data_IF_823129179121
#
_entry.id   IF_823129179121
#
_cell.length_a   1.000
_cell.length_b   1.000
_cell.length_c   1.000
_cell.angle_alpha   90.00
_cell.angle_beta   90.00
_cell.angle_gamma   90.00
#
_symmetry.space_group_name_H-M   'P 1'
#
loop_
_entity.id
_entity.type
_entity.pdbx_description
1 polymer ?
#
# COMPACT_ATOMS: atom_id res chain seq x y z
N UNK A 1 -10.41 -19.68 25.11
CA UNK A 1 -9.91 -20.64 22.86
C UNK A 1 -10.84 -21.19 22.14
N UNK A 2 -11.04 -20.61 21.09
CA UNK A 2 -12.35 -20.74 20.36
C UNK A 2 -11.59 -21.71 19.27
N UNK A 3 -12.09 -23.12 19.66
CA UNK A 3 -11.46 -24.49 19.04
C UNK A 3 -11.35 -24.67 17.58
N UNK A 4 -12.48 -23.77 16.76
CA UNK A 4 -12.56 -23.37 15.43
C UNK A 4 -11.75 -22.77 14.62
N UNK A 5 -11.03 -21.72 15.67
CA UNK A 5 -9.76 -20.62 15.32
C UNK A 5 -8.72 -21.28 14.99
N UNK A 6 -8.72 -21.92 16.29
CA UNK A 6 -7.54 -23.09 16.62
C UNK A 6 -7.25 -23.57 15.72
N UNK A 7 -8.46 -24.91 15.25
CA UNK A 7 -8.53 -25.82 13.92
C UNK A 7 -8.01 -25.60 12.65
N UNK A 8 -8.55 -24.22 12.37
CA UNK A 8 -8.15 -23.49 11.02
C UNK A 8 -6.95 -23.15 11.03
N UNK A 9 -6.03 -22.57 12.30
CA UNK A 9 -4.80 -21.87 12.38
C UNK A 9 -3.78 -23.38 12.23
N UNK A 10 -4.37 -24.36 12.94
CA UNK A 10 -3.25 -25.46 12.32
C UNK A 10 -3.32 -26.08 11.35
N UNK A 11 -4.37 -26.21 10.60
CA UNK A 11 -4.56 -26.26 9.07
C UNK A 11 -3.74 -25.44 8.42
N UNK A 12 -3.95 -24.05 8.88
CA UNK A 12 -3.16 -23.41 7.74
C UNK A 12 -1.58 -23.55 8.00
N UNK A 13 -0.89 -24.22 9.25
CA UNK A 13 0.23 -24.50 9.70
C UNK A 13 0.56 -25.27 8.77
N UNK A 14 -0.21 -26.67 8.83
CA UNK A 14 0.27 -27.46 7.61
C UNK A 14 0.48 -27.43 6.45
N UNK A 15 -0.57 -26.65 5.92
CA UNK A 15 -0.67 -26.32 3.92
C UNK A 15 0.86 -25.52 4.01
N UNK A 16 1.29 -24.80 4.80
CA UNK A 16 2.11 -23.43 4.79
C UNK A 16 3.08 -24.30 4.98
N UNK A 17 3.42 -25.36 5.65
CA UNK A 17 4.73 -26.46 5.86
C UNK A 17 4.57 -27.26 4.25
N UNK A 18 4.32 -27.52 3.40
CA UNK A 18 3.61 -28.93 3.16
C UNK A 18 3.92 -27.78 1.25
N UNK A 19 3.19 -26.72 1.20
CA UNK A 19 2.84 -26.12 -0.16
C UNK A 19 3.43 -24.20 -0.25
N UNK A 20 3.88 -24.50 0.94
CA UNK A 20 3.92 -22.53 1.06
C UNK A 20 2.74 -21.69 0.99
N UNK A 21 2.16 -21.73 1.24
CA UNK A 21 0.57 -21.10 1.53
C UNK A 21 -0.33 -21.72 2.25
N UNK A 22 -1.24 -20.33 2.52
CA UNK A 22 -1.93 -20.49 3.28
C UNK A 22 -3.90 -20.47 2.70
N UNK A 23 -3.38 -20.62 1.29
CA UNK A 23 -4.75 -20.26 0.44
C UNK A 23 -5.98 -21.63 0.68
N UNK A 24 -6.67 -21.75 0.31
CA UNK A 24 -8.21 -22.71 1.00
C UNK A 24 -8.21 -23.66 1.73
N UNK A 25 -7.29 -22.76 3.34
CA UNK A 25 -7.49 -23.73 4.79
C UNK A 25 -8.32 -22.89 5.64
N UNK A 26 -9.37 -22.17 5.35
CA UNK A 26 -10.14 -20.47 6.04
C UNK A 26 -9.14 -19.73 6.84
N UNK A 27 -8.02 -19.66 6.54
CA UNK A 27 -7.44 -18.76 7.20
C UNK A 27 -7.73 -17.21 7.42
N UNK A 28 -7.93 -16.89 6.34
CA UNK A 28 -8.58 -15.38 6.00
C UNK A 28 -10.30 -15.28 6.50
N UNK A 29 -10.93 -16.55 6.92
CA UNK A 29 -12.42 -16.21 7.58
C UNK A 29 -12.00 -16.53 8.70
N UNK A 30 -11.00 -17.56 9.44
CA UNK A 30 -10.51 -16.84 11.17
C UNK A 30 -9.71 -15.70 11.02
N UNK A 31 -9.30 -15.31 10.69
CA UNK A 31 -8.55 -13.76 10.50
C UNK A 31 -9.90 -12.68 10.71
N UNK A 32 -11.20 -12.66 10.06
CA UNK A 32 -11.92 -11.43 9.67
C UNK A 32 -12.41 -11.91 11.31
N UNK A 33 -13.08 -13.09 11.77
CA UNK A 33 -13.68 -13.21 13.21
C UNK A 33 -12.36 -12.82 14.15
N UNK A 34 -11.63 -12.67 14.06
CA UNK A 34 -10.28 -12.19 14.94
C UNK A 34 -10.54 -10.59 14.95
N UNK A 35 -10.57 -10.49 13.75
CA UNK A 35 -10.96 -9.17 13.84
C UNK A 35 -12.03 -8.36 14.32
N UNK A 36 -13.25 -9.18 14.10
CA UNK A 36 -14.51 -8.32 15.36
C UNK A 36 -14.40 -8.42 16.64
N UNK A 37 -13.27 -9.06 17.49
CA UNK A 37 -13.38 -9.41 19.24
C UNK A 37 -12.15 -8.72 19.52
N UNK A 38 -11.80 -7.98 20.36
CA UNK A 38 -10.56 -7.82 20.95
C UNK A 38 -10.16 -8.64 21.68
N UNK A 39 -10.89 -9.47 22.58
CA UNK A 39 -10.47 -10.23 23.58
C UNK A 39 -9.66 -11.61 22.17
N UNK A 40 -10.24 -11.48 21.18
CA UNK A 40 -9.81 -12.56 20.15
C UNK A 40 -8.44 -12.07 19.55
N UNK A 41 -8.32 -10.80 19.69
CA UNK A 41 -6.83 -9.87 19.00
C UNK A 41 -5.89 -10.65 20.30
N UNK A 42 -6.12 -10.28 21.32
CA UNK A 42 -4.80 -10.64 22.60
C UNK A 42 -4.44 -11.78 22.28
N UNK A 43 -5.43 -12.91 21.92
CA UNK A 43 -4.83 -14.47 21.94
C UNK A 43 -4.59 -14.71 20.77
N UNK A 44 -4.49 -14.44 19.59
CA UNK A 44 -4.18 -14.63 18.06
C UNK A 44 -3.70 -13.91 17.13
N UNK A 45 -3.44 -12.82 18.03
CA UNK A 45 -2.35 -12.00 16.63
C UNK A 45 -1.06 -12.10 16.51
N UNK A 46 -0.36 -12.64 17.62
CA UNK A 46 1.24 -13.14 17.10
C UNK A 46 0.85 -14.85 16.18
N UNK A 47 0.09 -15.69 16.60
CA UNK A 47 -0.04 -16.70 15.97
C UNK A 47 -0.29 -15.91 14.27
N UNK A 48 -1.22 -15.63 13.85
CA UNK A 48 -1.70 -14.98 12.95
C UNK A 48 -0.83 -14.02 11.86
N UNK A 49 0.04 -13.67 12.73
CA UNK A 49 0.98 -12.68 12.09
C UNK A 49 2.41 -13.42 11.55
N UNK A 50 2.59 -14.65 12.56
CA UNK A 50 4.00 -15.46 12.51
C UNK A 50 3.37 -16.49 10.78
N UNK A 51 2.19 -17.37 10.95
CA UNK A 51 1.55 -17.30 9.27
C UNK A 51 1.86 -16.65 8.23
N UNK A 52 0.91 -15.56 8.48
CA UNK A 52 1.47 -14.59 7.51
C UNK A 52 2.27 -13.95 6.80
N UNK A 53 3.24 -13.88 7.93
CA UNK A 53 4.54 -13.54 7.80
C UNK A 53 5.78 -14.64 7.01
N UNK A 54 5.42 -15.97 7.54
CA UNK A 54 5.59 -17.02 6.70
C UNK A 54 5.35 -17.17 5.23
N UNK A 55 3.84 -17.26 5.04
CA UNK A 55 3.40 -17.31 3.65
C UNK A 55 3.97 -16.15 2.90
N UNK A 56 3.98 -15.29 3.55
CA UNK A 56 4.40 -13.34 2.50
C UNK A 56 6.03 -13.63 2.01
N UNK A 57 6.69 -14.38 2.97
CA UNK A 57 8.19 -14.55 2.56
C UNK A 57 8.59 -15.49 2.07
N UNK A 58 7.46 -16.48 1.65
CA UNK A 58 7.60 -17.24 0.59
C UNK A 58 6.94 -16.64 -0.81
N UNK A 59 5.88 -16.10 -1.10
CA UNK A 59 5.48 -15.08 -1.67
C UNK A 59 6.47 -14.36 -2.06
N UNK A 60 7.22 -13.60 -1.60
CA UNK A 60 7.55 -12.20 -2.37
C UNK A 60 9.35 -12.74 -2.47
N UNK A 61 9.31 -12.15 -3.97
CA UNK A 61 10.70 -12.10 -4.85
C UNK A 61 11.88 -11.46 -4.11
N UNK A 62 11.74 -10.29 -4.37
CA UNK A 62 12.84 -9.21 -3.71
C UNK A 62 11.85 -8.24 -2.14
N UNK A 63 12.97 -8.49 -1.53
CA UNK A 63 12.38 -7.85 0.38
C UNK A 63 13.84 -7.33 -0.09
N UNK A 64 13.35 -6.06 0.73
CA UNK A 64 14.53 -5.54 1.03
C UNK A 64 14.20 -5.21 2.71
N UNK A 65 14.92 -4.50 3.46
CA UNK A 65 15.07 -4.27 4.71
C UNK A 65 14.49 -3.19 4.95
N UNK A 66 13.37 -2.45 5.85
CA UNK A 66 12.89 -1.23 6.25
C UNK A 66 13.06 0.16 6.19
N UNK A 67 14.50 0.15 6.78
CA UNK A 67 15.17 1.08 6.92
C UNK A 67 15.64 1.18 5.32
N UNK A 68 16.46 0.47 4.74
CA UNK A 68 16.88 0.72 3.21
C UNK A 68 15.97 0.96 2.47
N UNK A 69 14.67 0.00 2.61
CA UNK A 69 13.83 0.48 1.40
C UNK A 69 13.30 1.64 2.20
N UNK A 70 12.96 2.12 3.02
CA UNK A 70 12.08 3.42 3.20
C UNK A 70 13.25 4.77 2.92
N UNK A 71 14.67 4.26 3.12
CA UNK A 71 15.96 5.84 2.95
C UNK A 71 15.61 5.07 0.87
N UNK A 72 15.39 4.35 0.58
CA UNK A 72 15.25 4.43 -1.11
C UNK A 72 14.07 5.35 -1.81
N UNK A 73 12.96 4.63 -0.88
CA UNK A 73 11.74 5.14 -1.19
C UNK A 73 11.76 7.27 -1.04
N UNK A 74 12.29 7.09 -0.19
CA UNK A 74 12.36 8.53 0.55
C UNK A 74 13.42 9.41 -0.92
N UNK A 75 14.78 9.30 -1.02
CA UNK A 75 15.33 9.55 -1.87
C UNK A 75 14.91 9.90 -3.28
N UNK A 76 14.13 8.72 -3.76
CA UNK A 76 13.37 8.37 -5.37
C UNK A 76 12.27 9.68 -4.99
N UNK A 77 11.16 10.03 -3.76
CA UNK A 77 10.50 11.32 -3.91
C UNK A 77 11.41 12.40 -3.73
N UNK A 78 12.34 12.51 -3.19
CA UNK A 78 13.38 13.63 -3.09
C UNK A 78 13.56 13.78 -4.53
N UNK A 79 13.86 13.16 -5.62
CA UNK A 79 14.32 13.15 -6.97
C UNK A 79 12.99 13.73 -7.64
N UNK A 80 12.11 12.92 -7.35
CA UNK A 80 10.91 13.32 -8.24
C UNK A 80 10.38 14.92 -8.26
N UNK A 81 10.66 15.26 -6.52
CA UNK A 81 10.28 16.90 -6.43
C UNK A 81 11.40 17.83 -7.07
N UNK A 82 12.72 17.41 -7.38
CA UNK A 82 13.93 18.21 -7.91
C UNK A 82 13.58 17.96 -9.32
N UNK A 83 12.87 17.01 -10.38
CA UNK A 83 12.38 16.94 -11.48
C UNK A 83 11.35 17.85 -11.44
N UNK A 84 10.35 17.79 -11.13
CA UNK A 84 9.32 19.25 -10.69
C UNK A 84 9.64 20.11 -10.44
N UNK A 85 10.55 20.37 -9.79
CA UNK A 85 11.35 21.99 -9.83
C UNK A 85 11.99 22.37 -11.06
N UNK A 86 12.79 21.51 -11.36
CA UNK A 86 13.78 21.64 -12.73
C UNK A 86 12.54 21.92 -13.84
N UNK A 87 11.66 21.67 -14.21
CA UNK A 87 10.65 22.29 -15.23
C UNK A 87 10.54 23.79 -15.05
N UNK A 88 10.52 24.20 -13.90
CA UNK A 88 10.45 25.86 -14.47
C UNK A 88 11.66 26.59 -14.87
N UNK A 89 13.20 25.78 -15.22
CA UNK A 89 14.09 26.41 -15.51
C UNK A 89 14.51 25.55 -16.65
N UNK A 90 14.24 24.90 -17.12
CA UNK A 90 14.46 24.04 -18.45
C UNK A 90 14.13 24.74 -19.56
N UNK A 91 14.35 24.40 -20.72
CA UNK A 91 14.42 24.71 -21.76
C UNK A 91 13.07 23.60 -22.76
N UNK A 92 12.30 23.92 -23.44
CA UNK A 92 11.61 22.85 -24.01
C UNK A 92 12.54 22.02 -24.80
N UNK A 93 12.25 20.90 -25.47
CA UNK A 93 11.34 19.78 -24.71
C UNK A 93 11.35 19.09 -22.90
N UNK A 94 12.71 19.28 -22.59
CA UNK A 94 13.38 18.91 -21.06
C UNK A 94 12.29 18.79 -20.21
N UNK A 95 11.90 20.52 -19.80
CA UNK A 95 10.60 20.89 -19.17
C UNK A 95 9.35 19.71 -18.92
N UNK A 96 9.01 19.60 -19.80
CA UNK A 96 7.94 18.10 -20.05
C UNK A 96 8.60 17.12 -19.49
N UNK A 97 9.42 16.63 -19.82
CA UNK A 97 10.31 15.73 -20.05
C UNK A 97 10.46 15.28 -18.33
N UNK A 98 11.27 16.35 -17.74
CA UNK A 98 11.33 16.88 -16.15
C UNK A 98 9.73 16.52 -15.46
N UNK A 99 8.71 17.25 -15.90
CA UNK A 99 7.50 16.76 -15.02
C UNK A 99 7.32 15.73 -15.20
N UNK A 100 6.77 14.73 -16.34
CA UNK A 100 6.11 13.42 -16.26
C UNK A 100 7.16 12.86 -15.68
N UNK A 101 8.33 12.43 -16.18
CA UNK A 101 9.28 11.76 -14.78
C UNK A 101 9.52 11.85 -13.62
N UNK A 102 9.01 12.93 -13.11
CA UNK A 102 9.39 13.65 -11.75
C UNK A 102 7.93 13.08 -11.30
N UNK A 103 6.89 13.07 -11.82
CA UNK A 103 5.49 12.89 -11.92
C UNK A 103 5.51 11.17 -11.73
N UNK A 104 6.35 10.48 -12.58
CA UNK A 104 6.38 8.96 -12.40
C UNK A 104 7.13 8.58 -10.96
N UNK A 105 7.98 8.84 -11.08
CA UNK A 105 8.67 8.96 -9.88
C UNK A 105 8.19 8.89 -8.33
N UNK A 106 7.14 9.99 -8.29
CA UNK A 106 6.86 10.39 -6.99
C UNK A 106 5.29 9.75 -6.85
N UNK A 107 4.73 9.41 -8.02
CA UNK A 107 3.54 8.19 -7.99
C UNK A 107 4.25 6.73 -7.52
N UNK A 108 5.46 5.98 -7.51
CA UNK A 108 5.78 4.70 -7.89
C UNK A 108 6.58 4.79 -5.83
N UNK A 109 6.99 5.68 -5.53
CA UNK A 109 7.28 6.55 -4.17
C UNK A 109 6.27 6.54 -3.15
N UNK A 110 5.41 7.56 -3.51
CA UNK A 110 5.00 7.97 -2.05
C UNK A 110 3.72 7.14 -2.00
N UNK A 111 3.15 6.19 -3.01
CA UNK A 111 2.14 5.49 -2.43
C UNK A 111 2.64 4.90 -1.59
N UNK A 112 3.77 4.04 -1.15
CA UNK A 112 3.82 2.90 -0.11
C UNK A 112 4.24 3.48 0.91
N UNK A 113 4.29 4.87 0.82
CA UNK A 113 5.18 6.12 1.80
C UNK A 113 3.91 6.27 2.41
N UNK A 114 2.85 6.76 2.09
CA UNK A 114 1.58 7.22 2.51
C UNK A 114 1.07 6.37 3.66
N UNK A 115 0.81 4.74 2.98
CA UNK A 115 0.95 3.69 4.24
C UNK A 115 1.44 3.77 5.23
N UNK A 116 3.06 3.65 4.96
CA UNK A 116 3.90 3.90 6.06
C UNK A 116 3.47 4.56 7.25
N UNK A 117 3.60 6.21 6.48
CA UNK A 117 3.50 6.94 7.73
C UNK A 117 2.24 7.27 8.40
N UNK A 118 0.72 6.78 7.89
CA UNK A 118 -0.53 6.96 8.31
C UNK A 118 -0.48 5.69 9.30
N UNK A 119 0.21 4.74 8.86
CA UNK A 119 0.20 3.30 9.35
C UNK A 119 1.33 3.76 11.31
N UNK A 120 2.17 3.58 10.81
CA UNK A 120 3.26 4.44 11.94
C UNK A 120 2.88 5.28 12.78
N UNK A 121 1.97 6.12 12.41
CA UNK A 121 0.92 7.36 13.49
C UNK A 121 -0.22 6.52 14.27
N UNK A 122 -0.53 5.27 13.53
CA UNK A 122 -2.24 4.65 14.01
C UNK A 122 -1.10 2.90 14.58
N UNK A 123 0.07 3.54 15.29
CA UNK A 123 0.72 2.06 16.29
C UNK A 123 0.93 0.93 14.98
N UNK A 124 0.56 1.21 13.90
CA UNK A 124 1.00 -0.48 13.08
C UNK A 124 2.20 -0.22 12.76
N UNK A 125 3.03 -1.25 12.97
CA UNK A 125 4.34 -1.80 12.33
C UNK A 125 4.55 -2.24 10.83
N UNK A 126 6.24 -2.37 10.63
CA UNK A 126 6.04 -2.70 9.08
C UNK A 126 7.66 -3.71 9.50
N UNK A 127 7.51 -4.60 8.47
CA UNK A 127 8.32 -5.51 8.37
C UNK A 127 9.80 -5.42 7.17
N UNK A 128 9.16 -4.94 6.05
CA UNK A 128 9.86 -4.37 4.72
C UNK A 128 9.42 -4.18 3.46
N UNK A 129 10.11 -3.76 2.75
CA UNK A 129 9.95 -3.39 1.59
C UNK A 129 9.95 -4.64 0.65
N UNK A 130 8.96 -4.69 -0.15
CA UNK A 130 9.15 -5.92 -1.35
C UNK A 130 8.65 -5.61 -2.54
N UNK A 131 9.23 -6.69 -3.58
CA UNK A 131 8.28 -7.06 -4.86
C UNK A 131 7.86 -8.25 -5.20
N UNK A 132 6.46 -7.50 -5.23
CA UNK A 132 5.91 -9.02 -5.61
C UNK A 132 5.96 -10.05 -7.13
N UNK A 133 5.70 -11.00 -7.47
CA UNK A 133 5.50 -11.76 -8.75
C UNK A 133 4.81 -11.78 -10.06
N UNK A 134 3.88 -11.01 -9.61
CA UNK A 134 2.47 -10.33 -10.67
C UNK A 134 2.55 -8.86 -10.99
N UNK A 135 3.33 -7.88 -10.14
CA UNK A 135 3.21 -6.44 -10.07
C UNK A 135 4.26 -5.98 -9.49
N UNK A 136 5.42 -5.76 -10.54
CA UNK A 136 6.65 -5.38 -9.95
C UNK A 136 7.12 -4.24 -9.70
N UNK A 137 5.97 -3.83 -8.64
CA UNK A 137 5.86 -2.31 -7.90
C UNK A 137 6.45 -2.70 -6.47
N UNK A 138 7.02 -1.63 -6.11
CA UNK A 138 7.43 -1.51 -4.72
C UNK A 138 5.95 -1.69 -3.63
N UNK A 139 5.78 -2.81 -2.56
CA UNK A 139 4.79 -2.65 -1.64
C UNK A 139 5.55 -2.51 -0.17
N UNK A 140 5.07 -2.40 0.76
CA UNK A 140 5.20 -2.16 2.06
C UNK A 140 4.55 -3.27 3.17
N UNK A 141 5.40 -4.43 3.75
CA UNK A 141 4.84 -5.48 4.59
C UNK A 141 4.33 -4.95 5.68
N UNK A 142 2.73 -4.84 6.48
CA UNK A 142 2.42 -4.65 7.78
C UNK A 142 3.23 -5.96 8.58
N UNK A 143 3.56 -5.37 9.57
CA UNK A 143 3.63 -6.53 10.67
C UNK A 143 1.56 -6.68 11.43
N UNK A 144 1.65 -7.96 10.88
CA UNK A 144 -0.20 -8.26 11.37
C UNK A 144 -0.51 -8.18 12.44
N UNK A 145 0.20 -8.45 13.40
CA UNK A 145 -0.12 -8.80 14.94
C UNK A 145 -0.39 -7.40 15.74
N UNK A 146 0.53 -6.31 14.93
CA UNK A 146 0.31 -4.63 15.41
C UNK A 146 -0.85 -4.35 14.49
N UNK A 147 -1.22 -4.94 13.24
CA UNK A 147 -2.01 -4.39 12.14
C UNK A 147 -3.19 -4.51 12.96
N UNK A 148 -3.98 -6.07 13.36
CA UNK A 148 -4.96 -6.01 14.30
C UNK A 148 -5.02 -6.03 15.49
N UNK A 149 -3.93 -5.25 16.05
CA UNK A 149 -3.98 -4.80 17.21
C UNK A 149 -4.56 -3.08 17.13
N UNK A 150 -4.50 -2.53 16.17
CA UNK A 150 -4.50 -1.09 15.35
C UNK A 150 -6.31 -1.09 15.47
N UNK A 151 -6.92 0.07 15.90
CA UNK A 151 -8.40 0.47 15.58
C UNK A 151 -9.00 -0.07 14.34
N UNK A 152 -10.35 -0.58 13.81
CA UNK A 152 -10.63 -0.63 12.72
C UNK A 152 -10.30 1.30 11.59
N UNK A 153 -10.52 2.03 12.34
CA UNK A 153 -10.53 3.27 11.55
C UNK A 153 -9.11 3.60 11.65
N UNK A 154 -8.30 3.42 12.11
CA UNK A 154 -6.74 3.42 11.73
C UNK A 154 -6.31 2.59 10.58
N UNK A 155 -6.30 0.99 10.41
CA UNK A 155 -6.34 -0.04 9.45
C UNK A 155 -7.02 0.92 7.97
N UNK A 156 -8.20 1.23 8.22
CA UNK A 156 -8.85 2.01 7.11
C UNK A 156 -7.91 2.93 6.66
N UNK A 157 -7.80 4.06 7.49
CA UNK A 157 -7.03 5.36 6.85
C UNK A 157 -5.67 4.88 6.11
N UNK A 158 -4.91 3.90 7.01
CA UNK A 158 -3.52 3.74 6.58
C UNK A 158 -3.89 2.98 4.72
N UNK A 159 -4.81 1.95 4.64
CA UNK A 159 -5.11 1.75 3.49
C UNK A 159 -5.49 2.60 2.55
N UNK A 160 -6.37 4.03 2.91
CA UNK A 160 -6.88 5.10 1.81
C UNK A 160 -5.42 5.45 1.87
N UNK A 161 -4.60 6.20 2.64
CA UNK A 161 -3.37 7.23 2.30
C UNK A 161 -2.62 6.76 1.26
N UNK A 162 -2.19 5.46 0.93
CA UNK A 162 -1.81 5.02 -0.32
C UNK A 162 -2.48 5.79 -1.60
N UNK A 163 -3.82 5.13 -1.98
CA UNK A 163 -4.54 5.52 -3.16
C UNK A 163 -4.80 7.06 -2.75
N UNK A 164 -4.69 7.62 -2.04
CA UNK A 164 -5.21 9.55 -1.77
C UNK A 164 -3.95 9.98 -2.31
N UNK A 165 -2.98 9.59 -1.86
CA UNK A 165 -1.63 10.05 -2.48
C UNK A 165 -1.34 9.64 -3.91
N UNK A 166 -1.68 8.68 -4.20
CA UNK A 166 -1.37 8.68 -6.06
C UNK A 166 -2.19 9.52 -6.80
N UNK A 167 -3.28 9.62 -5.84
CA UNK A 167 -4.39 10.91 -6.93
C UNK A 167 -3.98 12.15 -7.02
N UNK A 168 -3.63 12.75 -5.74
CA UNK A 168 -3.23 13.98 -5.76
C UNK A 168 -1.95 14.08 -6.24
N UNK A 169 -1.10 13.59 -6.25
CA UNK A 169 0.21 13.63 -7.14
C UNK A 169 0.18 13.95 -8.64
N UNK A 170 -0.43 13.28 -9.55
CA UNK A 170 -0.74 13.86 -11.02
C UNK A 170 -1.72 15.30 -10.85
N UNK A 171 -2.84 15.63 -9.84
CA UNK A 171 -3.23 16.75 -10.09
C UNK A 171 -2.50 17.72 -9.50
N UNK A 172 -1.54 18.01 -8.30
CA UNK A 172 -0.50 18.51 -8.03
C UNK A 172 0.39 19.01 -9.41
N UNK A 173 0.86 18.01 -10.32
CA UNK A 173 1.59 17.77 -10.82
C UNK A 173 0.87 19.29 -12.59
N UNK A 174 -0.36 18.32 -12.36
CA UNK A 174 -0.91 19.77 -13.55
C UNK A 174 -0.62 21.23 -13.03
N UNK A 175 -0.96 21.51 -11.41
CA UNK A 175 -0.51 22.55 -11.43
C UNK A 175 1.09 23.42 -11.58
N UNK A 176 1.38 22.08 -10.89
CA UNK A 176 3.14 22.29 -11.43
C UNK A 176 3.19 23.26 -12.76
N UNK A 177 3.01 22.00 -13.63
CA UNK A 177 3.53 21.97 -15.08
C UNK A 177 2.30 23.53 -15.55
N UNK A 178 1.10 23.68 -15.29
CA UNK A 178 1.14 24.90 -15.54
C UNK A 178 1.29 26.24 -14.88
N UNK A 179 2.11 26.26 -13.54
CA UNK A 179 2.63 27.26 -13.66
C UNK A 179 4.27 27.74 -14.14
N UNK A 180 4.70 26.56 -14.58
CA UNK A 180 6.29 26.41 -15.29
C UNK A 180 6.24 26.61 -16.72
N UNK A 181 4.52 26.80 -17.43
CA UNK A 181 4.54 27.32 -18.24
C UNK A 181 4.77 25.86 -19.52
N UNK A 182 4.95 24.70 -19.02
CA UNK A 182 5.20 23.24 -20.04
C UNK A 182 4.43 23.19 -20.98
N UNK A 183 4.51 23.07 -21.96
CA UNK A 183 3.84 22.69 -23.43
C UNK A 183 2.40 21.52 -22.93
N UNK A 184 1.19 22.16 -23.66
CA UNK A 184 -0.07 21.54 -23.61
C UNK A 184 -0.02 19.71 -24.09
N UNK A 185 0.94 19.43 -24.60
CA UNK A 185 0.72 17.74 -24.35
C UNK A 185 1.12 16.86 -23.58
N UNK A 186 2.20 17.59 -22.75
CA UNK A 186 2.58 16.62 -20.77
C UNK A 186 1.59 17.03 -20.47
N UNK A 187 0.89 18.16 -20.06
CA UNK A 187 -0.07 18.66 -19.57
C UNK A 187 -1.84 17.89 -20.00
N UNK A 188 -1.50 17.16 -21.06
CA UNK A 188 -2.51 16.57 -21.16
C UNK A 188 -2.18 15.07 -21.44
N UNK A 189 -1.10 14.53 -20.87
CA UNK A 189 -1.08 13.60 -20.92
C UNK A 189 -1.41 13.45 -19.24
N UNK A 190 -0.65 14.04 -18.33
CA UNK A 190 -1.00 14.42 -16.91
C UNK A 190 -2.68 14.22 -16.62
N UNK A 191 -3.38 14.98 -17.08
CA UNK A 191 -4.75 14.78 -17.55
C UNK A 191 -5.37 13.62 -17.64
N UNK A 192 -4.83 12.87 -18.29
CA UNK A 192 -5.34 11.34 -18.60
C UNK A 192 -5.07 10.90 -17.61
N UNK A 193 -3.87 10.79 -17.35
CA UNK A 193 -3.24 9.73 -16.40
C UNK A 193 -3.98 9.94 -15.35
N UNK A 194 -4.50 11.15 -14.14
CA UNK A 194 -5.66 11.49 -13.73
C UNK A 194 -6.51 11.30 -13.54
N UNK A 195 -7.28 11.39 -14.76
CA UNK A 195 -8.51 10.84 -14.95
C UNK A 195 -8.94 9.16 -15.08
N UNK A 196 -7.64 8.75 -15.94
CA UNK A 196 -7.51 6.96 -15.94
C UNK A 196 -7.52 6.55 -13.85
N UNK A 197 -6.98 7.40 -13.53
CA UNK A 197 -6.36 6.98 -12.01
C UNK A 197 -7.80 6.98 -11.66
N UNK A 198 -8.73 8.16 -11.35
CA UNK A 198 -10.03 8.30 -11.11
C UNK A 198 -11.04 7.02 -11.46
N UNK A 199 -11.13 7.12 -12.84
CA UNK A 199 -11.98 5.92 -12.95
C UNK A 199 -11.57 4.46 -12.57
N UNK A 200 -10.83 3.91 -12.79
CA UNK A 200 -9.98 2.74 -12.63
C UNK A 200 -10.19 2.52 -10.71
N UNK A 201 -10.16 3.83 -9.99
CA UNK A 201 -10.76 3.70 -8.68
C UNK A 201 -12.20 3.56 -8.55
N UNK A 202 -13.19 4.26 -9.26
CA UNK A 202 -14.50 4.22 -8.95
C UNK A 202 -14.89 2.78 -9.85
N UNK A 203 -14.40 2.19 -10.75
CA UNK A 203 -14.82 0.99 -10.98
C UNK A 203 -14.17 -0.35 -10.54
N UNK A 204 -12.63 -0.05 -10.36
CA UNK A 204 -12.58 -1.42 -9.92
C UNK A 204 -11.87 -1.31 -8.34
N UNK A 205 -11.32 -0.60 -8.01
CA UNK A 205 -11.16 -0.43 -6.73
C UNK A 205 -11.69 -0.52 -5.43
N UNK A 206 -13.16 -0.60 -5.85
CA UNK A 206 -13.77 -0.87 -4.90
C UNK A 206 -14.40 -2.47 -4.72
N UNK A 207 -13.72 -3.68 -5.76
CA UNK A 207 -13.64 -4.81 -5.35
C UNK A 207 -12.56 -5.01 -4.97
N UNK A 208 -11.25 -4.77 -5.60
CA UNK A 208 -9.86 -5.29 -5.37
C UNK A 208 -9.03 -4.24 -5.54
N UNK A 209 -8.84 -3.57 -4.27
CA UNK A 209 -8.18 -2.34 -4.16
C UNK A 209 -7.53 -1.21 -2.83
N UNK A 210 -7.16 -0.64 -2.09
CA UNK A 210 -7.16 -0.09 -1.13
C UNK A 210 -8.21 0.59 -0.65
N UNK A 211 -9.31 0.66 -1.49
CA UNK A 211 -11.01 1.39 -0.93
C UNK A 211 -11.64 0.21 -0.93
N UNK A 212 -11.05 -1.52 -1.90
CA UNK A 212 -11.82 -2.09 -1.15
C UNK A 212 -11.26 -2.37 0.61
N UNK A 213 -10.21 -2.83 0.74
CA UNK A 213 -9.91 -2.64 1.50
C UNK A 213 -10.04 -1.57 3.15
N UNK A 214 -10.45 -0.39 2.86
CA UNK A 214 -10.90 0.95 4.04
C UNK A 214 -11.87 0.65 4.69
N UNK A 215 -13.08 0.27 2.83
CA UNK A 215 -14.39 0.18 3.28
C UNK A 215 -14.70 -1.20 4.22
N UNK A 216 -13.72 -2.39 4.15
CA UNK A 216 -13.67 -3.86 4.79
C UNK A 216 -13.55 -2.93 6.03
N UNK A 217 -12.35 -2.63 6.08
CA UNK A 217 -11.91 -2.45 7.51
C UNK A 217 -12.74 -1.17 8.26
N UNK A 218 -13.85 -0.38 7.66
CA UNK A 218 -14.64 0.47 8.26
C UNK A 218 -15.46 0.15 8.76
N UNK A 219 -16.25 -1.38 8.29
CA UNK A 219 -17.20 -2.29 8.65
C UNK A 219 -16.69 -2.85 9.82
N UNK A 220 -15.51 -2.74 10.67
CA UNK A 220 -15.23 -3.01 12.05
C UNK A 220 -15.65 -2.08 12.88
N UNK A 221 -16.05 -0.89 12.35
CA UNK A 221 -15.80 0.48 13.14
C UNK A 221 -16.54 0.94 14.16
N UNK A 222 -17.76 0.12 13.11
CA UNK A 222 -19.60 0.34 13.64
C UNK A 222 -20.18 -0.80 13.84
N UNK A 223 -19.15 -1.70 14.67
CA UNK A 223 -19.41 -2.75 15.37
C UNK A 223 -18.57 -2.90 16.76
#
# INVERSE_FOLDING_TARGET
MDRGIDETLDRAAEALAATGSVAGTGFWGAVSRVKADPGLVAVYAERIAELDRAAFLRWARVRVPLGAGTALMVAGTIVGLVLQAAAYRLAAPLDAVALLVGTAVLLVTTHGLGHLVVGRLCGIRFIGWFVGPRRPQPGVKVDYASYLRASPTCRAWMHAAGAIVTKLVPVVALGVGWAAGVAGWAMAVLGVVAVVQLVTDAVLSTRSGDWAKFRRELRYAGR
#
